data_IF_192178936979
#
_entry.id   IF_192178936979
#
_cell.length_a   1.000
_cell.length_b   1.000
_cell.length_c   1.000
_cell.angle_alpha   90.00
_cell.angle_beta   90.00
_cell.angle_gamma   90.00
#
_symmetry.space_group_name_H-M   'P 1'
#
loop_
_entity.id
_entity.type
_entity.pdbx_description
1 polymer ?
2 non-polymer ?
3 water ?
#
# COMPACT_ATOMS: atom_id res chain seq x y z
N UNK A 2 4.24 -21.41 14.07
CA UNK A 2 3.19 -20.39 13.96
C UNK A 2 3.53 -19.45 12.82
N UNK A 3 2.79 -19.56 11.72
CA UNK A 3 3.13 -18.78 10.53
C UNK A 3 2.82 -17.30 10.73
N UNK A 4 1.80 -16.96 11.51
CA UNK A 4 1.53 -15.55 11.77
C UNK A 4 2.69 -14.91 12.54
N UNK A 5 3.15 -15.58 13.60
CA UNK A 5 4.26 -15.04 14.38
C UNK A 5 5.50 -14.87 13.53
N UNK A 6 5.77 -15.81 12.63
CA UNK A 6 6.92 -15.68 11.74
C UNK A 6 6.80 -14.43 10.88
N UNK A 7 5.61 -14.20 10.31
CA UNK A 7 5.42 -13.01 9.48
C UNK A 7 5.50 -11.74 10.32
N UNK A 8 4.98 -11.78 11.54
CA UNK A 8 5.09 -10.60 12.42
C UNK A 8 6.54 -10.26 12.73
N UNK A 9 7.39 -11.28 12.86
CA UNK A 9 8.80 -11.01 13.14
C UNK A 9 9.48 -10.38 11.94
N UNK A 10 9.09 -10.76 10.72
CA UNK A 10 9.64 -10.10 9.54
C UNK A 10 9.24 -8.63 9.50
N UNK A 11 7.99 -8.33 9.86
CA UNK A 11 7.54 -6.95 9.88
C UNK A 11 8.31 -6.15 10.94
N UNK A 12 8.44 -6.71 12.14
CA UNK A 12 9.19 -6.04 13.19
C UNK A 12 10.62 -5.77 12.75
N UNK A 13 11.26 -6.76 12.11
CA UNK A 13 12.61 -6.56 11.61
C UNK A 13 12.67 -5.42 10.60
N UNK A 14 11.72 -5.38 9.66
CA UNK A 14 11.72 -4.33 8.65
C UNK A 14 11.55 -2.96 9.29
N UNK A 15 10.60 -2.83 10.22
CA UNK A 15 10.40 -1.55 10.88
C UNK A 15 11.65 -1.08 11.60
N UNK A 16 12.38 -2.01 12.24
CA UNK A 16 13.63 -1.62 12.89
C UNK A 16 14.67 -1.15 11.87
N UNK A 17 14.75 -1.84 10.73
CA UNK A 17 15.70 -1.43 9.68
C UNK A 17 15.32 -0.08 9.08
N UNK A 18 14.06 0.33 9.21
CA UNK A 18 13.58 1.61 8.71
C UNK A 18 13.69 2.70 9.77
N UNK A 19 14.36 2.43 10.88
CA UNK A 19 14.54 3.41 11.94
C UNK A 19 13.21 3.88 12.50
N UNK A 20 12.19 3.02 12.48
CA UNK A 20 10.95 3.35 13.16
C UNK A 20 11.19 3.33 14.66
N UNK A 21 10.62 4.32 15.36
CA UNK A 21 10.80 4.40 16.80
C UNK A 21 10.34 3.10 17.46
N UNK A 22 11.14 2.51 18.36
CA UNK A 22 10.70 1.26 19.00
C UNK A 22 9.35 1.37 19.68
N UNK A 23 9.04 2.52 20.28
CA UNK A 23 7.73 2.70 20.91
C UNK A 23 6.62 2.54 19.87
N UNK A 24 6.83 3.06 18.67
CA UNK A 24 5.83 2.90 17.62
C UNK A 24 5.77 1.46 17.13
N UNK A 25 6.93 0.78 17.09
CA UNK A 25 6.94 -0.62 16.66
C UNK A 25 6.10 -1.45 17.61
N UNK A 26 6.21 -1.18 18.93
CA UNK A 26 5.43 -1.93 19.91
C UNK A 26 3.94 -1.73 19.68
N UNK A 27 3.51 -0.47 19.55
CA UNK A 27 2.08 -0.21 19.34
C UNK A 27 1.62 -0.82 18.02
N UNK A 28 2.45 -0.76 16.98
CA UNK A 28 2.07 -1.37 15.71
C UNK A 28 1.99 -2.89 15.83
N UNK A 29 3.00 -3.50 16.46
CA UNK A 29 2.98 -4.95 16.63
C UNK A 29 1.74 -5.40 17.39
N UNK A 30 1.31 -4.60 18.38
CA UNK A 30 0.14 -4.95 19.16
C UNK A 30 -1.11 -4.93 18.28
N UNK A 31 -1.20 -3.96 17.38
CA UNK A 31 -2.34 -3.90 16.48
C UNK A 31 -2.28 -5.04 15.47
N UNK A 32 -1.08 -5.36 14.97
CA UNK A 32 -0.96 -6.41 13.98
C UNK A 32 -1.36 -7.77 14.55
N UNK A 33 -1.08 -8.01 15.83
CA UNK A 33 -1.41 -9.30 16.42
C UNK A 33 -2.90 -9.59 16.42
N UNK A 34 -3.73 -8.59 16.17
CA UNK A 34 -5.18 -8.79 16.12
C UNK A 34 -5.70 -9.02 14.71
N UNK A 35 -4.84 -8.87 13.71
CA UNK A 35 -5.22 -9.11 12.32
C UNK A 35 -5.06 -10.59 11.98
N UNK A 36 -5.58 -10.98 10.82
CA UNK A 36 -5.41 -12.34 10.34
C UNK A 36 -4.14 -12.42 9.50
N UNK A 37 -3.75 -13.66 9.15
CA UNK A 37 -2.45 -13.84 8.51
C UNK A 37 -2.43 -13.24 7.12
N UNK A 38 -3.58 -13.18 6.45
CA UNK A 38 -3.65 -12.60 5.10
C UNK A 38 -3.36 -11.11 5.14
N UNK A 39 -4.00 -10.41 6.09
CA UNK A 39 -3.69 -8.99 6.27
C UNK A 39 -2.21 -8.80 6.60
N UNK A 40 -1.69 -9.61 7.51
CA UNK A 40 -0.30 -9.40 7.95
C UNK A 40 0.66 -9.57 6.78
N UNK A 41 0.46 -10.62 5.98
CA UNK A 41 1.34 -10.85 4.85
C UNK A 41 1.24 -9.74 3.83
N UNK A 42 0.03 -9.24 3.57
CA UNK A 42 -0.12 -8.16 2.61
C UNK A 42 0.49 -6.86 3.12
N UNK A 43 0.37 -6.60 4.40
CA UNK A 43 0.99 -5.42 4.98
C UNK A 43 2.50 -5.52 4.89
N UNK A 44 3.06 -6.71 5.13
CA UNK A 44 4.49 -6.94 4.91
C UNK A 44 4.90 -6.55 3.50
N UNK A 45 4.13 -7.00 2.51
CA UNK A 45 4.45 -6.68 1.11
C UNK A 45 4.39 -5.19 0.84
N UNK A 46 3.40 -4.50 1.38
CA UNK A 46 3.31 -3.06 1.13
C UNK A 46 4.50 -2.35 1.75
N UNK A 47 4.92 -2.79 2.95
CA UNK A 47 6.11 -2.20 3.56
C UNK A 47 7.32 -2.42 2.67
N UNK A 48 7.46 -3.64 2.15
CA UNK A 48 8.59 -3.95 1.28
C UNK A 48 8.57 -3.10 0.03
N UNK A 49 7.39 -2.85 -0.52
CA UNK A 49 7.29 -2.04 -1.73
C UNK A 49 7.64 -0.60 -1.46
N UNK A 50 7.09 -0.02 -0.38
CA UNK A 50 7.43 1.35 -0.01
C UNK A 50 8.91 1.50 0.26
N UNK A 51 9.51 0.51 0.92
CA UNK A 51 10.96 0.50 1.13
C UNK A 51 11.72 0.47 -0.18
N UNK A 52 11.27 -0.35 -1.12
CA UNK A 52 11.91 -0.40 -2.44
C UNK A 52 11.86 0.96 -3.14
N UNK A 53 10.74 1.68 -2.97
CA UNK A 53 10.59 3.02 -3.55
C UNK A 53 11.33 4.12 -2.79
N UNK A 54 12.02 3.78 -1.70
CA UNK A 54 12.76 4.75 -0.90
C UNK A 54 11.83 5.79 -0.27
N UNK A 55 10.61 5.39 0.05
CA UNK A 55 9.70 6.26 0.80
C UNK A 55 10.29 6.51 2.19
N UNK A 56 10.22 7.76 2.64
CA UNK A 56 10.82 8.17 3.90
C UNK A 56 10.27 7.30 5.03
N UNK A 57 11.10 6.93 6.01
CA UNK A 57 10.62 6.04 7.08
C UNK A 57 9.38 6.55 7.81
N UNK A 58 9.36 7.83 8.17
CA UNK A 58 8.20 8.34 8.88
C UNK A 58 6.95 8.24 8.02
N UNK A 59 7.06 8.40 6.71
CA UNK A 59 5.90 8.25 5.83
C UNK A 59 5.44 6.81 5.74
N UNK A 60 6.37 5.86 5.70
CA UNK A 60 5.99 4.44 5.75
C UNK A 60 5.23 4.16 7.02
N UNK A 61 5.73 4.65 8.16
CA UNK A 61 5.08 4.39 9.44
C UNK A 61 3.67 4.93 9.45
N UNK A 62 3.49 6.16 9.00
CA UNK A 62 2.15 6.75 8.99
C UNK A 62 1.22 5.99 8.05
N UNK A 63 1.73 5.61 6.89
CA UNK A 63 0.91 4.88 5.93
C UNK A 63 0.51 3.52 6.51
N UNK A 64 1.46 2.84 7.14
CA UNK A 64 1.15 1.53 7.72
C UNK A 64 0.04 1.65 8.76
N UNK A 65 0.10 2.68 9.61
CA UNK A 65 -0.92 2.84 10.63
C UNK A 65 -2.30 3.02 10.03
N UNK A 66 -2.40 3.66 8.86
CA UNK A 66 -3.69 3.78 8.19
C UNK A 66 -4.13 2.45 7.60
N UNK A 67 -3.19 1.69 7.08
CA UNK A 67 -3.55 0.44 6.41
C UNK A 67 -3.97 -0.63 7.40
N UNK A 68 -3.51 -0.55 8.65
CA UNK A 68 -3.83 -1.56 9.63
C UNK A 68 -5.33 -1.65 9.89
N UNK A 69 -6.07 -0.58 9.60
CA UNK A 69 -7.50 -0.53 9.86
C UNK A 69 -8.35 -1.08 8.72
N UNK A 70 -7.73 -1.51 7.62
CA UNK A 70 -8.43 -1.99 6.44
C UNK A 70 -8.47 -3.53 6.41
N UNK A 71 -9.39 -4.08 5.64
CA UNK A 71 -9.51 -5.52 5.55
C UNK A 71 -8.64 -6.06 4.43
N UNK A 72 -8.58 -7.39 4.35
CA UNK A 72 -7.68 -8.02 3.38
C UNK A 72 -7.96 -7.53 1.97
N UNK A 73 -9.23 -7.38 1.63
CA UNK A 73 -9.56 -7.02 0.25
C UNK A 73 -9.05 -5.63 -0.08
N UNK A 74 -9.26 -4.67 0.80
CA UNK A 74 -8.76 -3.32 0.57
C UNK A 74 -7.24 -3.29 0.51
N UNK A 75 -6.59 -3.95 1.44
CA UNK A 75 -5.11 -3.91 1.46
C UNK A 75 -4.54 -4.55 0.19
N UNK A 76 -5.12 -5.67 -0.24
CA UNK A 76 -4.61 -6.37 -1.42
C UNK A 76 -4.79 -5.52 -2.65
N UNK A 77 -5.97 -4.93 -2.85
CA UNK A 77 -6.21 -4.13 -4.04
C UNK A 77 -5.30 -2.91 -4.06
N UNK A 78 -5.03 -2.32 -2.89
CA UNK A 78 -4.11 -1.18 -2.85
C UNK A 78 -2.71 -1.58 -3.26
N UNK A 79 -2.23 -2.73 -2.76
CA UNK A 79 -0.93 -3.23 -3.15
C UNK A 79 -0.82 -3.37 -4.67
N UNK A 80 -1.84 -3.94 -5.29
CA UNK A 80 -1.80 -4.12 -6.74
C UNK A 80 -1.78 -2.79 -7.46
N UNK A 81 -2.57 -1.84 -7.00
CA UNK A 81 -2.58 -0.52 -7.66
C UNK A 81 -1.18 0.11 -7.57
N UNK A 82 -0.57 0.11 -6.39
CA UNK A 82 0.71 0.78 -6.29
C UNK A 82 1.81 0.01 -7.03
N UNK A 83 1.72 -1.32 -7.10
CA UNK A 83 2.62 -2.08 -7.96
C UNK A 83 2.49 -1.66 -9.42
N UNK A 84 1.26 -1.48 -9.90
CA UNK A 84 1.07 -1.06 -11.28
C UNK A 84 1.62 0.34 -11.50
N UNK A 85 1.40 1.24 -10.54
CA UNK A 85 1.89 2.59 -10.67
C UNK A 85 3.42 2.62 -10.72
N UNK A 86 4.08 1.76 -9.94
CA UNK A 86 5.53 1.67 -9.99
C UNK A 86 6.01 1.12 -11.32
N UNK A 87 5.34 0.07 -11.82
CA UNK A 87 5.65 -0.46 -13.14
C UNK A 87 5.55 0.62 -14.20
N UNK A 88 4.56 1.51 -14.08
CA UNK A 88 4.38 2.62 -15.02
C UNK A 88 5.30 3.79 -14.72
N UNK A 89 6.24 3.63 -13.78
CA UNK A 89 7.25 4.64 -13.45
C UNK A 89 6.61 5.93 -12.93
N UNK A 90 5.50 5.80 -12.20
CA UNK A 90 4.96 6.97 -11.51
C UNK A 90 5.90 7.35 -10.38
N UNK A 91 6.20 8.64 -10.25
CA UNK A 91 7.11 9.12 -9.22
C UNK A 91 6.68 8.61 -7.85
N UNK A 92 7.60 8.11 -7.03
CA UNK A 92 7.17 7.63 -5.70
C UNK A 92 6.42 8.68 -4.90
N UNK A 93 6.79 9.95 -5.02
CA UNK A 93 6.04 10.99 -4.32
C UNK A 93 4.58 11.04 -4.78
N UNK A 94 4.35 10.77 -6.07
CA UNK A 94 2.97 10.73 -6.57
C UNK A 94 2.27 9.45 -6.13
N UNK A 95 2.99 8.32 -6.11
CA UNK A 95 2.41 7.08 -5.64
C UNK A 95 1.98 7.22 -4.18
N UNK A 96 2.83 7.84 -3.38
CA UNK A 96 2.52 8.07 -1.97
C UNK A 96 1.23 8.87 -1.84
N UNK A 97 1.14 10.01 -2.53
CA UNK A 97 -0.04 10.85 -2.47
C UNK A 97 -1.28 10.14 -2.99
N UNK A 98 -1.13 9.29 -4.02
CA UNK A 98 -2.29 8.56 -4.52
C UNK A 98 -2.73 7.52 -3.50
N UNK A 99 -1.78 6.80 -2.89
CA UNK A 99 -2.13 5.81 -1.89
C UNK A 99 -2.89 6.44 -0.73
N UNK A 100 -2.49 7.62 -0.30
CA UNK A 100 -3.22 8.30 0.78
C UNK A 100 -4.67 8.55 0.40
N UNK A 101 -4.94 8.83 -0.87
CA UNK A 101 -6.31 9.05 -1.31
C UNK A 101 -7.09 7.74 -1.40
N UNK A 102 -6.46 6.70 -1.94
CA UNK A 102 -7.15 5.43 -2.13
C UNK A 102 -7.60 4.84 -0.79
N UNK A 103 -6.87 5.13 0.29
CA UNK A 103 -7.17 4.53 1.58
C UNK A 103 -8.56 4.92 2.06
N UNK A 104 -9.04 6.10 1.67
CA UNK A 104 -10.33 6.60 2.11
C UNK A 104 -11.47 6.12 1.23
N UNK A 105 -11.19 5.51 0.09
CA UNK A 105 -12.24 5.04 -0.79
C UNK A 105 -12.75 3.67 -0.33
N UNK A 106 -13.99 3.36 -0.71
CA UNK A 106 -14.60 2.09 -0.34
C UNK A 106 -14.17 1.00 -1.33
N UNK A 107 -14.40 -0.26 -0.94
CA UNK A 107 -13.78 -1.38 -1.65
C UNK A 107 -14.29 -1.46 -3.08
N UNK A 108 -15.56 -1.15 -3.31
CA UNK A 108 -16.09 -1.24 -4.67
C UNK A 108 -15.38 -0.26 -5.60
N UNK A 109 -15.15 0.98 -5.12
CA UNK A 109 -14.46 1.97 -5.94
C UNK A 109 -13.03 1.55 -6.22
N UNK A 110 -12.33 1.00 -5.23
CA UNK A 110 -10.95 0.56 -5.42
C UNK A 110 -10.90 -0.56 -6.45
N UNK A 111 -11.79 -1.54 -6.32
CA UNK A 111 -11.82 -2.63 -7.29
C UNK A 111 -12.10 -2.11 -8.68
N UNK A 112 -12.97 -1.10 -8.79
CA UNK A 112 -13.29 -0.52 -10.09
C UNK A 112 -12.08 0.20 -10.66
N UNK A 113 -11.35 0.92 -9.81
CA UNK A 113 -10.14 1.61 -10.27
C UNK A 113 -9.09 0.63 -10.78
N UNK A 114 -8.85 -0.45 -10.02
CA UNK A 114 -7.89 -1.45 -10.47
C UNK A 114 -8.29 -2.01 -11.82
N UNK A 115 -9.56 -2.36 -11.99
CA UNK A 115 -10.01 -2.87 -13.27
C UNK A 115 -9.75 -1.85 -14.37
N UNK A 116 -10.02 -0.58 -14.08
CA UNK A 116 -9.82 0.46 -15.09
C UNK A 116 -8.36 0.56 -15.51
N UNK A 117 -7.44 0.53 -14.53
CA UNK A 117 -6.01 0.57 -14.85
C UNK A 117 -5.66 -0.60 -15.76
N UNK A 118 -6.11 -1.79 -15.39
CA UNK A 118 -5.81 -2.98 -16.18
C UNK A 118 -6.38 -2.85 -17.59
N UNK A 119 -7.61 -2.36 -17.70
CA UNK A 119 -8.21 -2.16 -19.01
C UNK A 119 -7.36 -1.24 -19.87
N UNK A 120 -6.93 -0.12 -19.30
CA UNK A 120 -6.14 0.86 -20.04
C UNK A 120 -4.79 0.29 -20.45
N UNK A 121 -4.13 -0.43 -19.53
CA UNK A 121 -2.89 -1.10 -19.88
C UNK A 121 -3.09 -2.03 -21.07
N UNK A 122 -4.14 -2.86 -21.02
CA UNK A 122 -4.41 -3.78 -22.11
C UNK A 122 -4.64 -3.04 -23.42
N UNK A 123 -5.18 -1.82 -23.36
CA UNK A 123 -5.42 -1.02 -24.55
C UNK A 123 -4.16 -0.27 -25.01
N UNK A 124 -3.03 -0.43 -24.33
CA UNK A 124 -1.77 0.20 -24.72
C UNK A 124 -1.81 1.71 -24.47
N UNK A 125 -2.59 2.16 -23.50
CA UNK A 125 -2.61 3.58 -23.16
C UNK A 125 -1.27 3.97 -22.53
N UNK A 126 -0.90 5.23 -22.71
CA UNK A 126 0.40 5.69 -22.25
C UNK A 126 0.45 5.76 -20.73
N UNK A 127 1.60 5.46 -20.13
CA UNK A 127 1.72 5.55 -18.66
C UNK A 127 1.22 6.85 -18.08
N UNK A 128 1.60 8.01 -18.65
CA UNK A 128 1.16 9.27 -18.08
C UNK A 128 -0.36 9.42 -18.18
N UNK A 129 -0.96 8.91 -19.26
CA UNK A 129 -2.42 8.96 -19.39
C UNK A 129 -3.10 8.09 -18.35
N UNK A 130 -2.51 6.94 -18.03
CA UNK A 130 -3.09 6.08 -17.00
C UNK A 130 -3.03 6.75 -15.64
N UNK A 131 -1.89 7.36 -15.32
CA UNK A 131 -1.77 8.11 -14.08
C UNK A 131 -2.81 9.23 -14.02
N UNK A 132 -2.90 10.03 -15.06
CA UNK A 132 -3.81 11.18 -15.05
C UNK A 132 -5.26 10.73 -14.91
N UNK A 133 -5.63 9.64 -15.59
CA UNK A 133 -7.02 9.17 -15.51
C UNK A 133 -7.32 8.61 -14.12
N UNK A 134 -6.40 7.84 -13.54
CA UNK A 134 -6.59 7.36 -12.17
C UNK A 134 -6.73 8.54 -11.21
N UNK A 135 -5.88 9.56 -11.36
CA UNK A 135 -5.98 10.74 -10.50
C UNK A 135 -7.32 11.44 -10.68
N UNK A 136 -7.84 11.46 -11.92
CA UNK A 136 -9.13 12.11 -12.16
C UNK A 136 -10.27 11.29 -11.56
N UNK A 137 -10.22 9.96 -11.71
CA UNK A 137 -11.26 9.12 -11.14
C UNK A 137 -11.25 9.16 -9.62
N UNK A 138 -10.08 9.31 -9.01
CA UNK A 138 -10.00 9.43 -7.55
C UNK A 138 -10.65 10.74 -7.09
N UNK A 139 -10.32 11.85 -7.76
CA UNK A 139 -10.91 13.12 -7.38
C UNK A 139 -12.42 13.12 -7.57
N UNK A 140 -12.92 12.35 -8.51
CA UNK A 140 -14.36 12.23 -8.73
C UNK A 140 -15.03 11.55 -7.53
X LIG B 1 8.18 14.78 8.05
X LIG B 1 8.08 13.29 7.92
X LIG B 1 8.11 15.19 9.51
X LIG B 1 7.04 15.43 7.30
X LIG B 1 9.50 15.26 7.48
X LIG C 1 -0.98 -22.04 11.99
X LIG C 1 -2.14 -22.23 12.93
X LIG C 1 -0.22 -23.34 11.88
X LIG C 1 -1.51 -21.64 10.61
X LIG C 1 -0.07 -20.94 12.49
X LIG D 1 5.59 8.02 23.35
X LIG D 1 4.61 6.91 23.66
X LIG D 1 5.27 9.23 24.20
X LIG D 1 5.48 8.35 21.88
X LIG D 1 6.99 7.54 23.67
X LIG E 1 -0.52 -6.54 -16.34
X LIG E 1 -1.19 -7.23 -15.18
X LIG E 1 0.82 -5.98 -15.91
X LIG E 1 -1.40 -5.40 -16.82
X LIG E 1 -0.31 -7.52 -17.47
X LIG F 1 -13.59 4.49 -23.19
X LIG F 1 -13.77 3.41 -22.14
X LIG F 1 -14.27 5.76 -22.73
X LIG F 1 -14.21 4.04 -24.49
X LIG F 1 -12.11 4.74 -23.37
#
# INVERSE_FOLDING_TARGET
MDYQEALLELIERLLRKLNVDPRDIKRIEQQLRDLDIYQIALLLLIILLLRKLNVDPRDIKRILQQLIDLDIYQIALLLLIILLLHKLNVDPRDIKRILQQLIDLDIEQIAELLLRILELRKRNEDPRDIKRELQQLIDDDGSWLE
PO4 P O1 O2 O3 O4
PO4 P O1 O2 O3 O4
PO4 P O1 O2 O3 O4
PO4 P O1 O2 O3 O4
PO4 P O1 O2 O3 O4
#
